data_IF_807644681256
#
_entry.id   IF_807644681256
#
_cell.length_a   1.000
_cell.length_b   1.000
_cell.length_c   1.000
_cell.angle_alpha   90.00
_cell.angle_beta   90.00
_cell.angle_gamma   90.00
#
_symmetry.space_group_name_H-M   'P 1'
#
loop_
_entity.id
_entity.type
_entity.pdbx_description
1 polymer ?
#
# COMPACT_ATOMS: atom_id res chain seq x y z
N UNK A 1 -15.03 56.60 11.26
CA UNK A 1 -13.70 56.05 11.09
C UNK A 1 -13.97 54.41 11.74
N UNK A 2 -13.74 53.52 11.30
CA UNK A 2 -13.88 53.11 9.98
C UNK A 2 -14.02 52.05 8.93
N UNK A 3 -15.10 51.48 9.46
CA UNK A 3 -15.83 49.68 8.77
C UNK A 3 -14.65 49.41 7.17
N UNK A 4 -14.30 50.64 6.84
CA UNK A 4 -13.26 50.37 6.07
C UNK A 4 -12.50 49.65 6.36
N UNK A 5 -11.67 49.46 7.65
CA UNK A 5 -10.43 48.65 8.07
C UNK A 5 -10.70 47.11 8.65
N UNK A 6 -11.92 46.76 8.51
CA UNK A 6 -12.91 45.49 8.54
C UNK A 6 -12.90 45.14 7.14
N UNK A 7 -13.14 45.70 6.41
CA UNK A 7 -13.21 45.70 4.96
C UNK A 7 -11.64 45.12 4.06
N UNK A 8 -10.66 45.79 4.65
CA UNK A 8 -9.62 45.83 3.95
C UNK A 8 -9.00 44.58 5.17
N UNK A 9 -9.29 44.28 6.70
CA UNK A 9 -8.33 42.53 6.62
C UNK A 9 -9.21 41.67 6.40
N UNK A 10 -10.60 41.42 5.96
CA UNK A 10 -11.31 40.74 5.12
C UNK A 10 -10.69 40.32 3.84
N UNK A 11 -10.08 41.82 3.01
CA UNK A 11 -9.64 41.70 2.00
C UNK A 11 -8.05 40.67 2.02
N UNK A 12 -7.46 41.21 2.88
CA UNK A 12 -6.17 40.41 3.05
C UNK A 12 -5.60 39.17 3.63
N UNK A 13 -7.01 38.59 3.93
CA UNK A 13 -7.40 37.58 4.76
C UNK A 13 -7.57 36.78 3.38
N UNK A 14 -8.70 37.10 2.88
CA UNK A 14 -9.37 36.24 1.53
C UNK A 14 -8.11 35.91 0.57
N UNK A 15 -7.41 37.13 0.47
CA UNK A 15 -6.12 37.33 -0.34
C UNK A 15 -5.24 36.01 0.07
N UNK A 16 -4.97 35.75 1.54
CA UNK A 16 -4.03 34.74 2.04
C UNK A 16 -4.52 33.53 1.90
N UNK A 17 -5.91 33.43 1.81
CA UNK A 17 -6.59 32.26 1.91
C UNK A 17 -6.88 31.57 0.18
N UNK A 18 -6.83 32.25 -0.61
CA UNK A 18 -7.07 32.06 -1.98
C UNK A 18 -5.02 31.98 -2.46
N UNK A 19 -4.32 32.35 -2.03
CA UNK A 19 -2.97 32.45 -1.97
C UNK A 19 -2.47 30.68 -1.44
N UNK A 20 -3.28 29.82 -1.32
CA UNK A 20 -2.69 28.63 -1.04
C UNK A 20 -1.91 27.70 -1.37
N UNK A 21 -0.99 28.28 -2.12
CA UNK A 21 0.00 27.09 -2.73
C UNK A 21 1.29 27.14 -1.71
N UNK A 22 1.20 27.66 -0.65
CA UNK A 22 2.70 28.38 -0.19
C UNK A 22 2.67 27.92 1.32
N UNK A 23 1.52 28.08 1.90
CA UNK A 23 1.22 28.41 3.88
C UNK A 23 0.04 27.31 4.24
N UNK A 24 0.29 26.49 4.52
CA UNK A 24 -0.67 25.38 5.39
C UNK A 24 -0.75 26.27 6.44
N UNK A 25 -2.01 26.96 6.35
CA UNK A 25 -2.86 27.61 7.60
C UNK A 25 -3.21 26.49 8.56
N UNK A 26 -2.82 26.60 9.94
CA UNK A 26 -2.72 25.40 10.94
C UNK A 26 -4.58 25.63 11.02
N UNK A 27 -5.84 24.52 11.44
CA UNK A 27 -6.92 24.25 11.17
C UNK A 27 -7.07 25.23 12.12
N UNK A 28 -6.40 25.46 13.81
CA UNK A 28 -6.81 26.22 14.73
C UNK A 28 -7.02 27.49 14.67
N UNK A 29 -6.35 27.98 14.11
CA UNK A 29 -6.52 29.72 13.50
C UNK A 29 -7.65 29.80 12.72
N UNK A 30 -8.10 29.33 11.74
CA UNK A 30 -9.57 29.56 10.99
C UNK A 30 -10.68 29.10 12.40
N UNK A 31 -10.79 28.66 13.41
CA UNK A 31 -11.58 28.84 14.23
C UNK A 31 -11.40 29.85 15.10
N UNK A 32 -10.12 30.30 15.77
CA UNK A 32 -10.41 31.38 16.23
C UNK A 32 -11.02 32.73 15.51
N UNK A 33 -10.38 32.59 13.96
CA UNK A 33 -10.70 34.20 12.88
C UNK A 33 -12.41 34.23 13.06
N UNK A 34 -13.17 32.97 13.11
CA UNK A 34 -14.44 32.37 13.01
C UNK A 34 -15.12 32.97 14.20
N UNK A 35 -14.54 32.83 15.61
CA UNK A 35 -15.14 33.28 16.71
C UNK A 35 -14.93 34.64 16.60
N UNK A 36 -14.00 35.15 16.72
CA UNK A 36 -13.87 36.46 16.24
C UNK A 36 -14.83 37.55 15.77
N UNK A 37 -15.05 36.87 13.89
CA UNK A 37 -16.05 37.30 13.38
C UNK A 37 -17.53 37.18 14.45
N UNK A 38 -17.82 36.18 14.40
CA UNK A 38 -19.23 35.55 15.11
C UNK A 38 -19.36 36.64 16.08
N UNK A 39 -18.32 37.40 17.14
CA UNK A 39 -18.19 37.94 18.19
C UNK A 39 -18.16 39.67 17.91
N UNK A 40 -17.64 40.05 16.84
CA UNK A 40 -17.59 41.38 16.03
C UNK A 40 -19.11 41.87 15.26
N UNK A 41 -19.77 40.39 14.88
CA UNK A 41 -20.93 40.52 14.18
C UNK A 41 -22.27 40.40 15.18
N UNK A 42 -21.87 40.10 16.21
CA UNK A 42 -22.87 39.64 17.24
C UNK A 42 -23.11 41.49 18.03
N UNK A 43 -22.19 42.09 17.88
CA UNK A 43 -22.39 43.59 18.36
C UNK A 43 -23.16 44.18 17.45
N UNK A 44 -23.46 44.17 16.29
CA UNK A 44 -24.12 44.82 14.66
C UNK A 44 -24.90 44.40 15.29
N UNK A 45 -25.65 43.29 14.56
CA UNK A 45 -27.00 42.79 14.51
C UNK A 45 -27.33 41.31 15.12
N UNK A 46 -28.30 41.08 15.65
CA UNK A 46 -28.86 39.90 16.14
C UNK A 46 -29.61 39.05 14.82
N UNK A 47 -30.05 39.34 13.82
CA UNK A 47 -30.07 38.87 12.24
C UNK A 47 -28.69 38.37 11.68
N UNK A 48 -27.79 39.66 11.77
CA UNK A 48 -26.80 38.94 10.90
C UNK A 48 -25.86 37.96 11.88
N UNK A 49 -25.95 37.30 12.86
CA UNK A 49 -25.28 36.51 13.81
C UNK A 49 -26.02 34.44 13.14
N UNK A 50 -27.42 35.13 13.34
CA UNK A 50 -27.85 33.88 12.85
C UNK A 50 -27.31 33.56 11.49
N UNK A 51 -27.25 34.25 10.25
CA UNK A 51 -27.22 33.71 9.06
C UNK A 51 -25.63 33.40 8.90
N UNK A 52 -24.56 34.15 9.77
CA UNK A 52 -23.44 33.30 9.97
C UNK A 52 -23.28 31.78 10.98
N UNK A 53 -24.18 31.96 12.02
CA UNK A 53 -24.40 30.60 12.21
C UNK A 53 -24.60 28.86 11.66
N UNK A 54 -26.10 29.67 10.61
CA UNK A 54 -26.52 28.56 9.73
C UNK A 54 -25.15 28.30 8.64
N UNK A 55 -24.35 29.22 8.38
CA UNK A 55 -23.26 29.30 7.40
C UNK A 55 -22.20 28.22 7.74
N UNK A 56 -21.90 28.75 9.58
CA UNK A 56 -21.04 27.69 9.70
C UNK A 56 -21.57 26.28 10.23
N UNK A 57 -22.34 26.12 10.04
CA UNK A 57 -23.06 24.73 10.40
C UNK A 57 -23.14 23.72 9.08
N UNK A 58 -23.55 24.74 7.99
CA UNK A 58 -23.10 24.30 6.58
C UNK A 58 -22.13 23.74 6.46
N UNK A 59 -20.92 24.34 6.86
CA UNK A 59 -19.68 24.34 6.28
C UNK A 59 -19.58 23.24 6.99
N UNK A 60 -19.77 23.30 8.43
CA UNK A 60 -19.25 22.27 9.23
C UNK A 60 -19.60 20.88 8.82
N UNK A 61 -20.75 20.61 8.66
CA UNK A 61 -21.21 18.94 7.84
C UNK A 61 -20.73 19.28 6.89
N UNK A 62 -20.50 20.20 5.22
CA UNK A 62 -19.98 19.91 4.48
C UNK A 62 -18.64 18.91 4.98
N UNK A 63 -17.94 19.98 5.86
CA UNK A 63 -16.62 19.32 5.85
C UNK A 63 -16.19 17.89 6.65
N UNK A 64 -17.74 17.79 7.80
CA UNK A 64 -17.27 16.64 8.23
C UNK A 64 -17.64 15.40 7.48
N UNK A 65 -18.43 15.85 6.01
CA UNK A 65 -18.51 14.85 5.29
C UNK A 65 -17.37 14.70 4.58
N UNK A 66 -16.86 15.69 4.37
CA UNK A 66 -14.83 15.33 3.43
C UNK A 66 -14.29 15.05 4.78
N UNK A 67 -13.84 14.80 5.94
CA UNK A 67 -13.10 14.61 6.57
C UNK A 67 -13.66 13.26 6.65
N UNK A 68 -14.67 12.68 6.43
CA UNK A 68 -15.24 11.30 6.75
C UNK A 68 -14.37 10.89 5.26
N UNK A 69 -14.91 11.29 4.40
CA UNK A 69 -14.67 10.38 2.77
C UNK A 69 -12.98 10.65 3.13
N UNK A 70 -12.37 11.41 3.60
CA UNK A 70 -10.69 11.62 3.40
C UNK A 70 -10.18 10.49 4.80
N UNK A 71 -10.98 10.08 5.64
CA UNK A 71 -10.85 9.17 6.41
C UNK A 71 -10.91 7.45 6.32
N UNK A 72 -12.43 7.45 5.81
CA UNK A 72 -12.36 6.47 5.11
C UNK A 72 -11.79 5.76 3.89
N UNK A 73 -11.47 7.00 3.04
CA UNK A 73 -10.35 6.79 1.83
C UNK A 73 -8.62 6.17 2.60
N UNK A 74 -8.56 6.95 3.87
CA UNK A 74 -7.33 6.72 4.74
C UNK A 74 -7.37 5.52 4.78
N UNK A 75 -8.79 4.98 5.74
CA UNK A 75 -9.05 3.74 6.27
C UNK A 75 -9.20 2.68 5.14
N UNK A 76 -9.14 3.04 3.64
CA UNK A 76 -9.77 1.69 2.97
C UNK A 76 -7.84 2.27 1.87
N UNK A 77 -7.03 2.97 2.59
CA UNK A 77 -6.49 3.24 2.11
C UNK A 77 -5.33 1.93 2.92
N UNK A 78 -5.46 2.31 4.79
CA UNK A 78 -4.66 1.85 5.25
C UNK A 78 -4.81 0.12 5.36
N UNK A 79 -6.05 -0.31 4.72
CA UNK A 79 -6.31 -2.02 4.58
C UNK A 79 -5.80 -2.37 3.16
N UNK A 80 -5.25 -1.61 2.12
CA UNK A 80 -4.52 -1.39 0.90
C UNK A 80 -2.92 -1.15 1.37
N UNK A 81 -2.91 -0.51 2.15
CA UNK A 81 -1.60 0.30 2.72
C UNK A 81 -0.63 -0.15 3.61
N UNK A 82 -0.70 -1.65 3.68
CA UNK A 82 0.46 -2.51 4.33
C UNK A 82 1.87 -2.00 3.34
N UNK A 83 1.99 -1.40 3.92
CA UNK A 83 3.27 -0.79 3.26
C UNK A 83 3.72 -0.06 1.90
N UNK A 84 2.95 1.05 1.39
CA UNK A 84 3.63 2.46 0.76
C UNK A 84 4.36 2.59 1.42
N UNK A 85 5.75 2.23 0.39
CA UNK A 85 7.16 2.19 0.70
C UNK A 85 7.17 3.52 0.58
N UNK A 86 8.05 3.97 1.68
CA UNK A 86 9.07 5.32 1.67
C UNK A 86 9.99 5.48 0.81
N UNK A 87 10.18 6.77 -0.34
CA UNK A 87 11.05 6.68 -1.35
C UNK A 87 12.12 7.40 -1.23
N UNK A 88 12.69 7.23 -0.22
CA UNK A 88 13.96 7.49 0.65
C UNK A 88 15.11 6.78 0.03
N UNK A 89 15.25 5.88 0.04
CA UNK A 89 16.33 4.65 -0.71
C UNK A 89 15.69 4.38 -2.37
N UNK A 90 17.01 4.60 -3.30
CA UNK A 90 17.06 3.72 -4.23
C UNK A 90 17.64 2.39 -4.27
N UNK A 91 16.27 1.17 -3.75
CA UNK A 91 16.82 0.37 -3.61
C UNK A 91 15.84 -0.09 -4.99
N UNK A 92 16.56 -1.54 -5.51
CA UNK A 92 15.96 -1.97 -6.74
C UNK A 92 14.58 -2.77 -5.95
N UNK A 93 13.41 -2.27 -7.01
CA UNK A 93 12.30 -2.46 -6.74
C UNK A 93 11.85 -3.96 -6.44
N UNK A 94 12.33 -4.77 -7.41
CA UNK A 94 12.57 -6.24 -7.01
C UNK A 94 13.37 -7.16 -5.71
N UNK A 95 14.20 -6.38 -5.48
CA UNK A 95 14.42 -6.97 -4.54
C UNK A 95 13.82 -6.39 -3.10
N UNK A 96 13.49 -5.27 -3.03
CA UNK A 96 13.05 -4.91 -2.26
C UNK A 96 11.40 -5.48 -1.95
N UNK A 97 10.91 -5.99 -3.21
CA UNK A 97 9.80 -6.61 -3.45
C UNK A 97 9.62 -8.12 -2.22
N UNK A 98 10.69 -8.60 -3.26
CA UNK A 98 11.20 -9.96 -2.54
C UNK A 98 12.08 -10.38 -0.68
N UNK A 99 12.19 -8.67 -0.38
CA UNK A 99 12.76 -8.67 1.33
C UNK A 99 11.39 -8.43 1.96
N UNK A 100 10.27 -8.39 1.68
CA UNK A 100 8.60 -8.07 2.54
C UNK A 100 8.59 -8.78 3.18
N UNK A 101 8.19 -8.89 4.04
CA UNK A 101 8.06 -9.81 5.33
C UNK A 101 6.69 -10.61 4.93
N UNK A 102 5.98 -10.19 4.60
CA UNK A 102 4.52 -11.00 3.64
C UNK A 102 5.10 -12.18 2.46
N UNK A 103 5.93 -11.08 1.57
CA UNK A 103 6.71 -12.69 0.52
C UNK A 103 7.80 -13.89 1.05
N UNK A 104 8.36 -12.72 2.23
CA UNK A 104 9.42 -14.21 3.13
C UNK A 104 8.45 -15.30 3.84
N UNK A 105 7.07 -14.92 4.19
CA UNK A 105 6.37 -15.88 4.76
C UNK A 105 6.04 -16.81 3.68
N UNK A 106 5.22 -16.47 2.68
CA UNK A 106 4.79 -16.95 1.72
C UNK A 106 5.72 -17.98 0.77
N UNK A 107 7.08 -17.34 0.81
CA UNK A 107 8.17 -17.90 0.33
C UNK A 107 8.22 -19.07 1.09
N UNK A 108 8.29 -18.95 2.47
CA UNK A 108 8.35 -20.30 3.43
C UNK A 108 7.62 -21.54 3.28
N UNK A 109 6.36 -20.55 3.29
CA UNK A 109 5.47 -21.87 2.84
C UNK A 109 5.89 -22.79 1.69
N UNK A 110 6.58 -22.24 0.47
CA UNK A 110 6.52 -22.85 -0.54
C UNK A 110 7.90 -23.54 -1.07
N UNK A 111 8.61 -23.81 0.71
CA UNK A 111 9.98 -23.91 0.45
C UNK A 111 10.75 -23.72 -0.64
N UNK A 112 10.46 -21.89 -0.90
CA UNK A 112 11.47 -21.67 -1.70
C UNK A 112 12.15 -20.31 -0.83
N UNK A 113 13.32 -19.57 -1.71
CA UNK A 113 14.31 -18.68 -1.43
C UNK A 113 13.71 -17.54 -2.07
N UNK A 114 13.65 -16.44 -1.42
CA UNK A 114 14.06 -15.11 -1.96
C UNK A 114 14.79 -14.90 -3.59
N UNK A 115 15.99 -15.49 -3.15
CA UNK A 115 17.00 -15.93 -4.11
C UNK A 115 16.26 -16.10 -5.61
N UNK A 116 15.61 -17.13 -5.19
CA UNK A 116 14.86 -17.86 -6.43
C UNK A 116 13.77 -17.41 -7.13
N UNK A 117 12.82 -16.22 -6.10
CA UNK A 117 12.45 -15.56 -6.53
C UNK A 117 12.41 -14.29 -7.53
N UNK A 118 13.37 -13.54 -6.70
CA UNK A 118 14.11 -12.57 -7.53
C UNK A 118 14.66 -13.13 -9.18
N UNK A 119 15.20 -14.02 -8.98
CA UNK A 119 15.45 -14.85 -10.25
C UNK A 119 14.34 -14.79 -11.64
N UNK A 120 13.21 -15.77 -11.13
CA UNK A 120 12.05 -15.87 -11.66
C UNK A 120 11.41 -14.75 -12.11
N UNK A 121 11.17 -13.80 -11.07
CA UNK A 121 10.60 -12.38 -11.59
C UNK A 121 11.57 -11.43 -12.44
N UNK A 122 13.15 -11.50 -12.83
CA UNK A 122 13.80 -11.12 -13.68
C UNK A 122 13.13 -11.99 -15.32
N UNK A 123 13.15 -13.13 -14.97
CA UNK A 123 12.90 -13.99 -16.38
C UNK A 123 11.92 -13.23 -16.71
N UNK A 124 10.65 -13.60 -16.20
CA UNK A 124 9.49 -13.33 -16.44
C UNK A 124 9.14 -12.11 -16.84
N UNK A 125 9.68 -11.05 -16.48
CA UNK A 125 9.75 -9.48 -16.65
C UNK A 125 10.46 -9.51 -18.20
N UNK A 126 11.45 -9.51 -18.39
CA UNK A 126 12.67 -9.45 -19.47
C UNK A 126 11.85 -10.28 -20.96
N UNK A 127 10.98 -11.38 -20.24
CA UNK A 127 10.29 -11.93 -21.54
C UNK A 127 8.47 -11.29 -21.88
N UNK A 128 7.93 -10.62 -20.93
CA UNK A 128 6.75 -10.19 -20.84
C UNK A 128 6.40 -8.75 -20.93
N UNK A 129 7.52 -8.65 -20.05
CA UNK A 129 7.27 -6.88 -19.38
C UNK A 129 8.27 -5.73 -19.60
N UNK A 130 9.26 -6.46 -20.73
CA UNK A 130 10.39 -5.74 -20.21
C UNK A 130 10.45 -3.90 -21.02
N UNK A 131 9.44 -3.74 -21.53
CA UNK A 131 9.32 -2.60 -22.17
C UNK A 131 8.78 -1.46 -20.99
N UNK A 132 7.61 -1.96 -20.39
CA UNK A 132 6.96 -1.33 -19.74
C UNK A 132 7.19 -1.33 -18.14
N UNK A 133 7.99 -2.39 -17.84
CA UNK A 133 9.39 -2.33 -16.66
C UNK A 133 10.51 -1.06 -16.68
N UNK A 134 11.00 -1.11 -17.75
CA UNK A 134 12.08 -0.24 -18.26
C UNK A 134 11.22 1.37 -18.12
N UNK A 135 9.83 1.40 -18.26
CA UNK A 135 9.16 2.98 -18.44
C UNK A 135 8.82 3.05 -16.70
N UNK A 136 8.02 1.71 -16.49
CA UNK A 136 8.07 2.71 -14.71
C UNK A 136 9.02 2.74 -13.97
N UNK A 137 10.41 1.96 -14.07
CA UNK A 137 11.37 1.87 -13.13
C UNK A 137 12.12 3.16 -13.54
N UNK A 138 12.02 3.44 -14.21
CA UNK A 138 12.75 5.30 -15.27
C UNK A 138 11.96 5.88 -14.45
N UNK A 139 10.78 6.00 -14.34
CA UNK A 139 9.78 7.37 -13.20
C UNK A 139 9.80 6.75 -11.86
N UNK A 140 10.02 5.54 -11.42
CA UNK A 140 9.59 5.58 -10.23
C UNK A 140 10.91 6.07 -9.37
N UNK A 141 11.67 5.85 -10.10
CA UNK A 141 13.60 5.78 -9.37
C UNK A 141 14.06 7.21 -10.25
N UNK A 142 13.03 8.24 -10.44
CA UNK A 142 13.60 9.70 -10.69
C UNK A 142 13.73 10.49 -9.47
N UNK A 143 14.66 10.71 -9.05
CA UNK A 143 15.10 11.70 -8.26
C UNK A 143 15.33 12.86 -8.51
N UNK A 144 15.65 13.51 -9.82
CA UNK A 144 15.33 14.76 -10.62
C UNK A 144 13.98 15.63 -10.07
N UNK A 145 13.11 15.17 -10.02
CA UNK A 145 11.76 15.49 -9.60
C UNK A 145 11.02 15.98 -11.08
N UNK A 146 11.62 15.41 -12.10
CA UNK A 146 10.68 15.36 -13.48
C UNK A 146 9.51 14.55 -13.64
N UNK A 147 8.64 14.12 -12.51
CA UNK A 147 8.04 13.49 -12.55
C UNK A 147 7.03 13.81 -11.34
N UNK A 148 5.74 14.26 -11.28
CA UNK A 148 5.02 14.15 -10.35
C UNK A 148 4.77 13.00 -9.20
N UNK A 149 4.49 13.32 -8.02
CA UNK A 149 4.49 12.40 -6.97
C UNK A 149 3.41 11.39 -7.49
N UNK A 150 2.01 12.10 -7.84
CA UNK A 150 1.38 11.49 -8.08
C UNK A 150 1.63 10.08 -8.81
N UNK A 151 2.25 10.63 -10.28
CA UNK A 151 2.92 9.99 -11.22
C UNK A 151 3.63 8.38 -11.07
N UNK A 152 4.70 9.06 -10.39
CA UNK A 152 5.47 8.21 -9.52
C UNK A 152 4.94 7.13 -8.54
N UNK A 153 4.12 7.58 -7.60
CA UNK A 153 2.86 6.73 -7.31
C UNK A 153 2.29 5.43 -7.92
N UNK A 154 1.65 6.09 -9.14
CA UNK A 154 0.62 5.27 -9.78
C UNK A 154 1.85 3.90 -11.06
N UNK A 155 3.09 4.41 -11.15
CA UNK A 155 4.06 3.51 -11.49
C UNK A 155 5.07 2.72 -10.67
N UNK A 156 4.67 3.06 -9.17
CA UNK A 156 5.41 2.23 -7.76
C UNK A 156 3.89 1.00 -7.83
N UNK A 157 2.85 1.47 -8.25
CA UNK A 157 1.94 0.83 -7.75
C UNK A 157 1.78 -0.47 -8.78
N UNK A 158 1.53 0.34 -10.29
CA UNK A 158 1.32 -0.57 -11.19
C UNK A 158 2.69 -2.15 -11.25
N UNK A 159 4.07 -1.49 -11.07
CA UNK A 159 4.92 -2.33 -10.93
C UNK A 159 5.15 -3.65 -9.94
N UNK A 160 4.05 -2.98 -8.58
CA UNK A 160 3.29 -4.08 -7.64
C UNK A 160 2.33 -4.72 -8.24
N UNK A 161 1.92 -4.51 -9.06
CA UNK A 161 0.60 -5.27 -9.78
C UNK A 161 1.68 -6.54 -10.81
N UNK A 162 1.97 -6.12 -11.39
CA UNK A 162 3.20 -6.88 -11.85
C UNK A 162 3.57 -8.21 -11.30
N UNK A 163 4.42 -7.60 -10.21
CA UNK A 163 5.22 -8.31 -9.46
C UNK A 163 4.10 -9.34 -8.29
N UNK A 164 3.15 -9.17 -8.06
CA UNK A 164 2.17 -9.59 -7.70
C UNK A 164 1.31 -11.15 -8.64
N UNK A 165 1.55 -10.68 -9.62
CA UNK A 165 0.91 -11.86 -10.72
C UNK A 165 1.82 -12.33 -11.12
N UNK A 166 3.48 -12.15 -10.89
CA UNK A 166 4.88 -13.28 -11.36
C UNK A 166 4.61 -13.99 -10.22
N UNK A 167 4.12 -13.57 -8.88
CA UNK A 167 4.02 -14.35 -7.37
C UNK A 167 3.43 -15.21 -7.53
N UNK A 168 1.96 -14.87 -8.11
CA UNK A 168 1.13 -15.77 -8.11
C UNK A 168 1.53 -16.88 -9.27
N UNK A 169 1.78 -16.81 -9.96
CA UNK A 169 2.28 -17.94 -10.58
C UNK A 169 3.50 -18.76 -10.38
N UNK A 170 4.51 -18.00 -9.74
CA UNK A 170 5.76 -18.57 -9.27
C UNK A 170 5.01 -19.92 -8.19
N UNK A 171 3.90 -19.31 -6.89
CA UNK A 171 3.79 -19.82 -6.50
C UNK A 171 3.27 -21.28 -6.66
N UNK A 172 1.91 -20.74 -7.72
CA UNK A 172 1.40 -21.95 -8.70
C UNK A 172 2.70 -23.38 -9.06
N UNK A 173 3.54 -22.73 -9.93
CA UNK A 173 4.57 -23.31 -10.33
C UNK A 173 5.43 -24.48 -8.94
N UNK A 174 5.86 -23.56 -7.72
CA UNK A 174 6.29 -24.10 -6.46
C UNK A 174 5.41 -25.00 -6.07
N UNK A 175 3.99 -24.56 -6.02
CA UNK A 175 2.77 -25.62 -5.14
C UNK A 175 2.55 -27.02 -5.53
N UNK A 176 2.72 -26.99 -7.56
CA UNK A 176 2.65 -28.01 -7.92
C UNK A 176 3.99 -28.99 -7.66
N UNK A 177 5.15 -28.22 -7.80
CA UNK A 177 6.48 -29.26 -7.92
C UNK A 177 6.59 -29.87 -6.28
N UNK A 178 5.81 -28.77 -5.56
CA UNK A 178 6.22 -29.71 -3.90
C UNK A 178 4.69 -31.35 -3.88
N UNK A 179 3.82 -31.21 -4.59
CA UNK A 179 2.77 -32.11 -4.63
C UNK A 179 3.57 -33.15 -5.45
N UNK A 180 4.26 -32.75 -6.09
CA UNK A 180 5.04 -34.21 -7.15
C UNK A 180 5.91 -34.41 -6.19
N UNK A 181 7.02 -34.12 -5.33
CA UNK A 181 8.16 -34.69 -4.50
C UNK A 181 6.84 -35.64 -3.28
N UNK A 182 5.38 -34.39 -3.13
CA UNK A 182 4.82 -35.52 -1.93
C UNK A 182 4.65 -36.94 -2.05
N UNK A 183 3.96 -36.87 -4.01
CA UNK A 183 3.54 -38.39 -3.88
C UNK A 183 4.76 -39.17 -4.44
N UNK A 184 5.86 -39.17 -4.64
CA UNK A 184 7.02 -39.18 -5.41
C UNK A 184 7.43 -40.04 -3.81
N UNK A 185 7.24 -39.06 -2.93
CA UNK A 185 7.71 -39.71 -1.15
C UNK A 185 6.77 -40.97 -0.73
N UNK A 186 5.94 -40.34 -0.90
CA UNK A 186 4.45 -41.28 -0.70
C UNK A 186 4.77 -42.73 -1.34
N UNK A 187 5.21 -42.93 -2.75
CA UNK A 187 5.25 -44.19 -3.15
C UNK A 187 6.73 -44.70 -2.85
N UNK A 188 7.77 -44.08 -2.44
CA UNK A 188 8.97 -44.88 -2.01
C UNK A 188 8.44 -45.29 -0.70
N UNK A 189 7.94 -44.61 0.19
CA UNK A 189 7.67 -45.01 1.19
C UNK A 189 6.91 -46.71 1.73
N UNK A 190 5.69 -46.30 0.12
CA UNK A 190 5.19 -47.45 0.04
C UNK A 190 5.90 -48.58 -0.55
N UNK A 191 6.89 -48.29 -1.01
CA UNK A 191 7.82 -49.66 -1.79
C UNK A 191 8.99 -49.91 -0.72
N UNK A 192 9.51 -48.85 -0.14
CA UNK A 192 9.93 -49.40 1.45
C UNK A 192 9.48 -50.41 2.65
N UNK A 193 8.18 -50.27 2.53
CA UNK A 193 7.28 -50.67 3.73
C UNK A 193 7.12 -52.03 3.04
N UNK A 194 7.18 -52.29 1.82
CA UNK A 194 6.74 -53.49 0.88
C UNK A 194 8.24 -54.12 1.15
N UNK A 195 9.72 -53.79 0.90
CA UNK A 195 10.71 -54.63 1.34
C UNK A 195 11.33 -55.11 2.72
N UNK A 196 10.44 -54.18 4.12
CA UNK A 196 10.33 -54.35 5.03
C UNK A 196 9.46 -56.13 4.99
N UNK A 197 8.48 -55.54 4.40
CA UNK A 197 7.34 -56.42 4.94
C UNK A 197 7.96 -58.29 4.75
N UNK A 198 8.46 -58.37 3.76
CA UNK A 198 9.17 -59.17 2.68
C UNK A 198 10.51 -59.76 3.54
N UNK A 199 11.53 -58.77 3.83
CA UNK A 199 12.63 -59.07 4.55
C UNK A 199 11.99 -59.70 5.93
N UNK A 200 11.02 -58.90 6.59
CA UNK A 200 10.06 -59.60 7.94
C UNK A 200 9.71 -60.99 7.66
N UNK A 201 8.95 -61.32 6.76
CA UNK A 201 8.80 -63.04 6.56
C UNK A 201 9.60 -63.55 6.25
N UNK A 202 10.56 -63.31 5.37
CA UNK A 202 11.96 -64.05 5.52
C UNK A 202 12.46 -64.48 6.80
N UNK A 203 12.48 -63.48 8.00
CA UNK A 203 13.23 -63.70 8.87
C UNK A 203 12.16 -64.45 10.03
N UNK A 204 11.01 -64.69 9.39
CA UNK A 204 10.00 -65.18 10.11
C UNK A 204 10.31 -67.09 9.94
N UNK A 205 10.53 -66.79 8.55
CA UNK A 205 10.21 -68.17 8.11
C UNK A 205 11.85 -68.75 8.57
N UNK A 206 12.96 -68.35 9.11
CA UNK A 206 14.11 -68.53 9.38
C UNK A 206 13.93 -69.15 10.38
N UNK A 207 13.26 -68.21 11.20
CA UNK A 207 12.94 -68.86 12.58
C UNK A 207 12.33 -70.11 12.90
N UNK A 208 11.18 -70.03 12.01
CA UNK A 208 10.32 -71.26 12.38
C UNK A 208 11.22 -72.86 11.67
N UNK A 209 12.01 -72.36 11.23
CA UNK A 209 13.15 -73.91 11.09
C UNK A 209 14.10 -74.18 11.59
N UNK A 210 14.29 -73.40 12.91
CA UNK A 210 15.65 -73.57 14.04
C UNK A 210 14.57 -73.95 15.43
#
# INVERSE_FOLDING_TARGET
MSYWFLIVLIGIVGYLVQNTKFIKIPGWLQVIFWLIMLSLVSKISDTLTGILFIGLIVWWLIRRKNCKRKRDQLAEASTNADQGFPYDVPEDPIKRYASTPNRQAALAELKSSPKELVKYIHQEIDTFFMNEWAKMSAIYSDQKGQFDEDVRDNAGHQMREILDAIFAKFAKQQRAALAEKQSINEELKGKHKEEIDIAMQVYEKWQDKS
#
